data_IF_009051181878
#
_entry.id   IF_009051181878
#
_cell.length_a   1.000
_cell.length_b   1.000
_cell.length_c   1.000
_cell.angle_alpha   90.00
_cell.angle_beta   90.00
_cell.angle_gamma   90.00
#
_symmetry.space_group_name_H-M   'P 1'
#
loop_
_entity.id
_entity.type
_entity.pdbx_description
1 polymer ?
#
# COMPACT_ATOMS: atom_id res chain seq x y z
N UNK A 1 5.53 8.46 6.17
CA UNK A 1 4.69 8.86 4.76
C UNK A 1 3.62 8.76 5.12
N UNK A 2 2.45 9.29 4.49
CA UNK A 2 1.13 8.55 4.23
C UNK A 2 0.56 9.66 3.55
N UNK A 3 -0.53 9.10 2.76
CA UNK A 3 -1.15 9.74 1.60
C UNK A 3 -2.95 9.53 1.81
N UNK A 4 -3.74 10.17 1.53
CA UNK A 4 -4.89 10.45 1.02
C UNK A 4 -5.31 9.82 -0.13
N UNK A 5 -6.35 9.32 -0.26
CA UNK A 5 -7.46 8.63 -1.25
C UNK A 5 -8.15 9.89 -2.07
N UNK A 6 -8.20 10.02 -3.07
CA UNK A 6 -8.86 10.71 -3.97
C UNK A 6 -10.45 9.57 -3.96
N UNK A 7 -11.12 10.69 -3.38
CA UNK A 7 -12.71 10.01 -2.92
C UNK A 7 -13.49 9.52 -4.23
N UNK A 8 -12.89 9.72 -5.51
CA UNK A 8 -13.79 9.40 -6.78
C UNK A 8 -12.98 7.69 -6.96
N UNK A 9 -11.66 7.25 -6.37
CA UNK A 9 -11.61 6.08 -6.30
C UNK A 9 -12.14 5.38 -4.94
N UNK A 10 -12.47 5.50 -4.23
CA UNK A 10 -13.25 5.05 -3.27
C UNK A 10 -14.75 5.39 -3.54
N UNK A 11 -15.80 6.18 -4.49
CA UNK A 11 -16.86 5.66 -4.97
C UNK A 11 -16.78 4.75 -6.22
N UNK A 12 -15.51 4.59 -6.77
CA UNK A 12 -15.38 3.52 -8.02
C UNK A 12 -15.49 2.02 -7.44
N UNK A 13 -14.50 1.88 -6.37
CA UNK A 13 -14.49 0.59 -4.91
C UNK A 13 -16.19 -0.04 -4.65
N UNK A 14 -17.03 0.86 -4.29
CA UNK A 14 -17.58 1.06 -3.63
C UNK A 14 -19.16 0.17 -5.03
N UNK A 15 -19.09 0.55 -6.59
CA UNK A 15 -19.50 0.36 -7.28
C UNK A 15 -19.38 -0.79 -7.51
N UNK A 16 -18.04 -1.04 -7.75
CA UNK A 16 -17.82 -2.44 -8.17
C UNK A 16 -17.89 -3.41 -7.43
N UNK A 17 -17.93 -3.27 -5.88
CA UNK A 17 -18.56 -4.09 -4.88
C UNK A 17 -16.86 -4.81 -4.09
N UNK A 18 -16.28 -4.28 -4.09
CA UNK A 18 -14.71 -4.64 -3.70
C UNK A 18 -14.46 -4.17 -2.62
N UNK A 19 -13.62 -4.93 -1.95
CA UNK A 19 -13.47 -4.68 -0.26
C UNK A 19 -12.53 -3.77 -0.48
N UNK A 20 -12.52 -2.05 0.49
CA UNK A 20 -12.30 -1.01 0.39
C UNK A 20 -11.05 -1.57 1.38
N UNK A 21 -11.06 -2.45 2.12
CA UNK A 21 -10.19 -2.08 3.59
C UNK A 21 -9.29 -3.17 2.87
N UNK A 22 -9.72 -4.23 2.78
CA UNK A 22 -9.15 -5.21 1.95
C UNK A 22 -7.65 -4.61 0.85
N UNK A 23 -8.18 -3.75 -0.24
CA UNK A 23 -7.25 -3.08 -0.74
C UNK A 23 -6.29 -2.11 -0.54
N UNK A 24 -6.80 -0.91 0.78
CA UNK A 24 -6.19 -0.73 1.36
C UNK A 24 -4.55 -1.31 1.35
N UNK A 25 -4.85 -2.21 2.38
CA UNK A 25 -4.06 -3.64 3.16
C UNK A 25 -2.91 -4.47 1.76
N UNK A 26 -3.80 -4.25 1.03
CA UNK A 26 -2.98 -5.31 -0.24
C UNK A 26 -1.92 -3.55 -0.66
N UNK A 27 -2.45 -2.64 -0.79
CA UNK A 27 -2.03 -1.25 -1.52
C UNK A 27 -0.50 -1.32 -0.39
N UNK A 28 -0.83 -1.44 1.07
CA UNK A 28 -0.17 -1.33 1.80
C UNK A 28 1.46 -2.00 1.82
N UNK A 29 0.90 -3.38 1.96
CA UNK A 29 1.71 -4.23 2.09
C UNK A 29 2.59 -4.67 0.55
N UNK A 30 2.01 -4.03 -0.73
CA UNK A 30 2.79 -4.06 -2.19
C UNK A 30 3.79 -2.99 -2.14
N UNK A 31 3.14 -1.93 -1.25
CA UNK A 31 4.00 -0.49 -1.74
C UNK A 31 5.32 -1.38 -0.42
N UNK A 32 5.39 -1.31 0.67
CA UNK A 32 6.39 -1.28 1.70
C UNK A 32 7.14 -2.81 1.17
N UNK A 33 6.67 -3.93 0.01
CA UNK A 33 7.68 -4.71 -0.37
C UNK A 33 8.75 -3.98 -1.44
N UNK A 34 8.12 -2.91 -1.99
CA UNK A 34 8.54 -2.51 -3.63
C UNK A 34 9.43 -1.37 -2.94
N UNK A 35 9.23 -0.99 -1.76
CA UNK A 35 10.01 1.01 -1.44
C UNK A 35 11.62 0.14 -1.13
N UNK A 36 12.24 -1.03 -0.34
CA UNK A 36 13.46 -1.28 -0.26
C UNK A 36 14.27 -1.39 -2.24
N UNK A 37 13.56 -1.67 -3.33
CA UNK A 37 14.03 -1.36 -4.50
C UNK A 37 14.90 0.19 -4.62
N UNK A 38 14.51 1.34 -4.11
CA UNK A 38 14.11 2.77 -4.16
C UNK A 38 15.05 3.01 -2.89
N UNK A 39 14.62 3.43 -2.17
CA UNK A 39 15.68 2.97 -0.66
C UNK A 39 16.87 2.43 -0.17
N UNK A 40 16.57 1.30 -0.70
CA UNK A 40 18.34 0.53 -0.60
C UNK A 40 18.31 0.06 0.95
N UNK A 41 17.36 -0.57 1.70
CA UNK A 41 16.92 -0.59 2.85
C UNK A 41 16.73 -1.95 2.72
N UNK A 42 16.45 -2.82 3.69
CA UNK A 42 16.07 -4.17 4.14
C UNK A 42 14.70 -4.25 4.61
N UNK A 43 13.64 -5.23 3.75
CA UNK A 43 12.59 -5.36 4.67
C UNK A 43 11.86 -5.17 6.28
N UNK A 44 12.78 -5.40 6.82
CA UNK A 44 12.71 -5.22 8.03
C UNK A 44 12.67 -4.12 8.72
N UNK A 45 13.27 -2.94 7.95
CA UNK A 45 13.44 -1.51 8.29
C UNK A 45 12.39 -0.81 8.00
N UNK A 46 11.37 -1.27 7.10
CA UNK A 46 9.90 -0.88 7.09
C UNK A 46 8.81 -1.39 7.87
N UNK A 47 8.20 -0.44 8.13
CA UNK A 47 6.59 -0.82 8.51
C UNK A 47 5.24 -0.26 7.87
N UNK A 48 4.37 -0.57 8.02
CA UNK A 48 3.23 -0.42 7.37
C UNK A 48 2.00 -0.21 7.93
N UNK A 49 0.96 0.19 8.04
CA UNK A 49 -0.32 0.28 8.77
C UNK A 49 -1.25 0.92 7.59
N UNK A 50 -2.49 0.44 7.64
CA UNK A 50 -3.40 0.82 6.63
C UNK A 50 -5.05 1.11 7.49
N UNK A 51 -5.39 1.78 7.71
CA UNK A 51 -6.60 2.13 8.18
C UNK A 51 -7.85 3.26 7.29
N UNK A 52 -9.02 2.20 6.99
CA UNK A 52 -10.20 2.62 6.62
C UNK A 52 -10.79 4.21 7.22
N UNK A 53 -9.84 3.85 8.23
CA UNK A 53 -10.62 5.52 9.14
C UNK A 53 -9.50 6.02 10.12
N UNK A 54 -9.12 7.46 9.94
CA UNK A 54 -7.81 7.33 11.07
C UNK A 54 -8.65 8.58 11.55
N UNK A 55 -8.58 8.40 12.84
CA UNK A 55 -9.37 9.04 14.10
C UNK A 55 -9.00 10.73 14.01
N UNK A 56 -7.88 10.83 13.92
CA UNK A 56 -7.34 12.50 14.27
C UNK A 56 -7.59 13.43 12.19
N UNK A 57 -7.71 12.93 11.41
CA UNK A 57 -7.78 13.15 9.72
C UNK A 57 -9.17 12.54 9.36
N UNK A 58 -9.87 11.70 9.92
CA UNK A 58 -11.49 11.32 9.56
C UNK A 58 -11.18 10.98 8.04
N UNK A 59 -9.99 10.62 7.46
CA UNK A 59 -9.85 9.78 6.20
C UNK A 59 -8.99 8.11 6.21
N UNK A 60 -9.56 7.97 5.30
CA UNK A 60 -8.91 6.31 4.79
C UNK A 60 -7.20 6.65 4.40
N UNK A 61 -6.44 6.08 5.50
CA UNK A 61 -5.03 6.70 4.72
C UNK A 61 -3.89 4.96 5.26
N UNK A 62 -3.25 5.25 4.51
CA UNK A 62 -2.22 4.29 4.28
C UNK A 62 -1.12 5.04 4.57
N UNK A 63 -0.22 4.30 5.62
CA UNK A 63 0.91 4.88 6.24
C UNK A 63 2.25 3.78 6.11
N UNK A 64 3.44 4.27 5.83
CA UNK A 64 4.55 3.63 5.73
C UNK A 64 5.57 4.27 6.30
N UNK A 65 6.56 3.58 7.08
CA UNK A 65 7.28 4.49 8.24
C UNK A 65 8.54 3.66 8.32
N UNK A 66 9.55 3.76 8.90
CA UNK A 66 10.91 3.17 9.40
C UNK A 66 10.41 3.11 10.96
N UNK A 67 10.76 1.12 10.95
CA UNK A 67 10.72 0.49 11.86
C UNK A 67 12.24 0.72 13.17
N UNK A 68 12.79 2.08 12.53
CA UNK A 68 13.96 2.58 13.29
C UNK A 68 13.45 3.31 14.16
N UNK A 69 13.63 3.04 15.77
CA UNK A 69 12.90 4.12 16.41
C UNK A 69 13.60 5.72 16.24
N UNK A 70 13.09 6.94 16.28
CA UNK A 70 13.51 7.82 15.49
C UNK A 70 13.56 8.67 14.09
N UNK A 71 13.61 7.22 13.09
CA UNK A 71 13.42 7.59 12.05
C UNK A 71 14.90 7.54 11.76
N UNK A 72 15.44 6.71 9.98
CA UNK A 72 16.34 6.68 9.35
C UNK A 72 16.85 7.51 8.28
N UNK A 73 15.22 7.76 7.56
CA UNK A 73 15.08 8.47 6.33
C UNK A 73 14.67 7.79 5.32
N UNK A 74 14.24 6.71 5.52
CA UNK A 74 13.79 5.66 4.38
C UNK A 74 12.22 5.90 4.21
N UNK A 75 10.93 6.47 4.96
CA UNK A 75 10.17 6.61 4.73
C UNK A 75 10.11 8.25 3.91
N UNK A 76 11.06 8.87 4.34
CA UNK A 76 11.67 10.72 3.81
C UNK A 76 11.61 10.09 2.29
N UNK A 77 13.01 9.25 1.99
CA UNK A 77 13.18 8.71 0.56
C UNK A 77 12.42 8.31 -0.27
N UNK A 78 11.60 7.36 0.60
CA UNK A 78 10.28 7.05 -0.28
C UNK A 78 9.03 8.08 -0.74
N UNK A 79 8.95 8.90 0.41
CA UNK A 79 8.26 10.73 -0.03
C UNK A 79 8.65 11.08 -1.48
N UNK A 80 10.14 11.30 -1.27
CA UNK A 80 10.75 11.93 -2.52
C UNK A 80 10.53 11.25 -3.82
N UNK A 81 10.25 9.67 -3.83
CA UNK A 81 10.42 8.96 -4.92
C UNK A 81 9.08 8.65 -5.13
N UNK A 82 7.85 9.13 -4.40
CA UNK A 82 6.52 8.66 -4.23
C UNK A 82 5.89 8.01 -5.54
N UNK A 83 5.87 8.61 -6.46
CA UNK A 83 5.09 8.31 -7.89
C UNK A 83 5.70 7.05 -8.52
N UNK A 84 6.87 6.99 -8.59
CA UNK A 84 7.72 6.06 -9.21
C UNK A 84 7.63 4.75 -8.11
N UNK A 85 7.35 4.89 -6.68
CA UNK A 85 6.80 3.69 -6.27
C UNK A 85 5.89 3.26 -6.52
N UNK A 86 4.83 4.49 -6.78
CA UNK A 86 3.25 3.44 -6.91
C UNK A 86 3.15 2.85 -8.34
N UNK A 87 3.83 3.83 -9.09
CA UNK A 87 4.27 2.98 -10.74
C UNK A 87 4.50 1.35 -10.35
N UNK A 88 5.79 1.57 -9.82
CA UNK A 88 6.10 0.27 -9.70
C UNK A 88 5.14 -0.54 -8.62
N UNK A 89 4.64 -0.10 -7.59
CA UNK A 89 3.71 -0.88 -6.91
C UNK A 89 2.63 -1.56 -7.89
N UNK A 90 2.26 -0.63 -8.63
CA UNK A 90 1.29 -1.39 -9.54
C UNK A 90 1.73 -1.88 -10.28
N UNK A 91 2.73 -2.11 -11.51
CA UNK A 91 3.30 -3.31 -12.30
C UNK A 91 3.55 -4.47 -11.43
N UNK A 92 3.69 -4.30 -10.25
CA UNK A 92 4.26 -5.80 -9.45
C UNK A 92 2.78 -6.57 -8.97
N UNK A 93 1.57 -5.43 -8.73
CA UNK A 93 0.84 -6.72 -8.62
C UNK A 93 -0.19 -6.54 -9.92
N UNK A 94 -0.13 -6.14 -11.12
CA UNK A 94 -0.86 -6.13 -12.15
C UNK A 94 0.00 -7.17 -13.47
N UNK A 95 1.12 -7.51 -13.09
CA UNK A 95 1.81 -8.81 -13.72
C UNK A 95 2.31 -9.96 -13.06
N UNK A 96 1.96 -9.81 -11.90
CA UNK A 96 1.72 -10.82 -11.15
C UNK A 96 0.52 -11.89 -11.60
N UNK A 97 1.01 -13.14 -12.27
CA UNK A 97 -0.24 -13.91 -12.62
C UNK A 97 -1.27 -14.79 -11.46
N UNK A 98 -1.30 -14.37 -10.17
CA UNK A 98 -2.45 -14.77 -9.49
C UNK A 98 -3.71 -14.12 -9.84
N UNK A 99 -5.12 -14.64 -9.57
CA UNK A 99 -5.77 -14.38 -9.51
C UNK A 99 -6.27 -13.09 -8.29
N UNK A 100 -6.41 -14.18 -7.07
CA UNK A 100 -7.06 -13.44 -5.58
C UNK A 100 -5.76 -13.02 -4.76
N UNK A 101 -4.39 -12.60 -5.77
CA UNK A 101 -3.35 -12.22 -4.89
C UNK A 101 -2.84 -13.46 -3.80
N UNK A 102 -1.10 -13.24 -3.45
CA UNK A 102 -0.56 -14.36 -3.34
C UNK A 102 1.14 -13.53 -2.70
N UNK A 103 1.85 -14.56 -1.84
CA UNK A 103 3.02 -13.73 -1.38
C UNK A 103 4.12 -12.92 -2.41
N UNK A 104 3.73 -13.02 -3.51
CA UNK A 104 4.76 -12.35 -4.79
C UNK A 104 4.04 -11.34 -4.66
N UNK A 105 2.93 -10.58 -4.83
CA UNK A 105 2.13 -9.18 -5.04
C UNK A 105 1.44 -8.30 -3.53
N UNK A 106 0.46 -9.05 -2.64
CA UNK A 106 0.33 -8.38 -1.44
C UNK A 106 0.42 -9.25 -0.47
N UNK A 107 0.59 -9.77 -0.23
CA UNK A 107 0.92 -10.32 0.72
C UNK A 107 2.04 -10.03 1.39
N UNK A 108 2.20 -9.94 2.84
CA UNK A 108 3.01 -9.70 3.33
C UNK A 108 3.34 -11.03 4.86
N UNK A 109 4.61 -11.71 5.34
CA UNK A 109 4.96 -12.32 6.53
C UNK A 109 5.24 -11.62 7.10
N UNK A 110 5.44 -10.06 7.13
CA UNK A 110 4.78 -9.62 8.85
C UNK A 110 3.43 -9.29 8.90
N UNK A 111 2.77 -9.57 8.39
CA UNK A 111 0.94 -8.76 8.35
C UNK A 111 0.61 -9.88 9.67
N UNK A 112 0.53 -9.37 10.71
CA UNK A 112 -0.40 -9.80 12.17
C UNK A 112 -1.65 -9.94 11.68
N UNK A 113 -2.16 -9.44 10.72
CA UNK A 113 -3.35 -9.38 10.37
C UNK A 113 -4.04 -10.78 9.69
N UNK A 114 -2.82 -11.85 9.85
CA UNK A 114 -3.06 -13.27 8.81
C UNK A 114 -3.24 -13.18 7.24
N UNK A 115 -2.94 -11.96 7.10
CA UNK A 115 -2.98 -11.16 5.54
C UNK A 115 -4.78 -11.41 5.43
N UNK A 116 -5.51 -10.74 5.95
CA UNK A 116 -6.54 -10.58 6.08
C UNK A 116 -7.03 -9.37 6.58
N UNK A 117 -8.05 -8.23 5.59
CA UNK A 117 -8.99 -8.83 4.71
C UNK A 117 -7.52 -8.61 3.47
N UNK A 118 -7.19 -8.83 2.45
CA UNK A 118 -7.02 -8.67 1.01
C UNK A 118 -7.43 -8.60 -0.28
N UNK A 119 -7.39 -7.53 -0.82
CA UNK A 119 -8.07 -7.93 -2.35
C UNK A 119 -7.31 -7.12 -3.30
N UNK A 120 -7.33 -7.58 -4.21
CA UNK A 120 -5.84 -7.69 -5.35
C UNK A 120 -6.10 -6.33 -6.15
N UNK A 121 -7.78 -6.81 -6.75
CA UNK A 121 -8.27 -5.91 -7.74
C UNK A 121 -8.34 -4.34 -7.21
N UNK A 122 -8.90 -3.82 -6.03
CA UNK A 122 -9.45 -2.74 -5.21
C UNK A 122 -7.62 -2.19 -5.06
N UNK A 123 -6.24 -2.97 -4.63
CA UNK A 123 -5.36 -2.42 -4.52
C UNK A 123 -4.71 -1.45 -5.84
N UNK A 124 -4.91 -2.64 -7.13
CA UNK A 124 -4.76 -2.30 -8.61
C UNK A 124 -5.85 -0.48 -8.83
N UNK A 125 -7.04 -0.25 -8.58
CA UNK A 125 -7.77 0.92 -8.24
C UNK A 125 -7.59 2.15 -8.16
N UNK A 126 -6.86 1.64 -6.50
CA UNK A 126 -6.53 2.64 -5.45
C UNK A 126 -5.50 3.32 -6.05
N UNK A 127 -4.07 2.12 -6.53
CA UNK A 127 -2.95 3.33 -7.53
C UNK A 127 -2.93 3.79 -8.49
N UNK A 128 -4.03 3.19 -9.28
CA UNK A 128 -4.38 3.78 -11.06
C UNK A 128 -4.62 5.33 -10.76
N UNK A 129 -5.66 5.61 -8.97
CA UNK A 129 -6.55 6.55 -9.23
C UNK A 129 -5.25 7.83 -8.18
N UNK A 130 -3.77 6.92 -7.51
CA UNK A 130 -3.23 7.83 -6.73
C UNK A 130 -2.12 8.74 -7.74
N UNK A 131 -2.20 7.73 -9.15
CA UNK A 131 -0.83 7.63 -9.85
C UNK A 131 -2.14 9.31 -11.26
N UNK A 132 -2.87 9.85 -10.67
CA UNK A 132 -3.79 10.80 -11.75
C UNK A 132 -3.75 12.45 -11.03
#
# INVERSE_FOLDING_TARGET
MWFDLPLEVVARLDREQLDFAGGLHATEHAAIAILPLFALCDRNDIGGVSTPFHPDTGRAQIFIYDAYPGGIGIAEKGFDLVEELWQATLKAITECPCQEGCPSCIQSPKCGNNNKPLDKKAAQILLEGLLR
#
